data_IF_716651576424
#
_entry.id   IF_716651576424
#
_cell.length_a   1.000
_cell.length_b   1.000
_cell.length_c   1.000
_cell.angle_alpha   90.00
_cell.angle_beta   90.00
_cell.angle_gamma   90.00
#
_symmetry.space_group_name_H-M   'P 1'
#
loop_
_entity.id
_entity.type
_entity.pdbx_description
1 polymer ?
#
# COMPACT_ATOMS: atom_id res chain seq x y z
N UNK A 1 30.60 90.39 10.07
CA UNK A 1 31.05 89.51 8.64
C UNK A 1 30.51 88.12 9.17
N UNK A 2 29.71 87.48 9.14
CA UNK A 2 29.41 86.50 8.29
C UNK A 2 29.94 85.06 9.26
N UNK A 3 29.45 84.33 10.49
CA UNK A 3 28.58 82.98 9.95
C UNK A 3 29.46 81.72 9.11
N UNK A 4 30.01 81.55 9.44
CA UNK A 4 30.54 79.66 8.48
C UNK A 4 30.96 79.19 10.03
N UNK A 5 30.31 77.96 10.39
CA UNK A 5 29.35 77.12 9.67
C UNK A 5 29.11 75.81 10.72
N UNK A 6 27.74 75.43 11.45
CA UNK A 6 27.67 74.50 12.24
C UNK A 6 26.71 73.35 11.50
N UNK A 7 27.66 72.62 10.47
CA UNK A 7 27.25 71.71 9.25
C UNK A 7 27.91 70.28 9.74
N UNK A 8 28.04 69.83 10.98
CA UNK A 8 28.99 68.24 11.01
C UNK A 8 27.99 67.39 11.65
N UNK A 9 26.73 67.33 12.13
CA UNK A 9 25.91 66.93 12.65
C UNK A 9 24.46 66.29 11.99
N UNK A 10 24.42 66.39 11.03
CA UNK A 10 23.40 65.91 10.38
C UNK A 10 23.68 64.75 9.55
N UNK A 11 25.03 64.52 9.45
CA UNK A 11 24.86 62.84 8.31
C UNK A 11 24.76 62.26 8.88
N UNK A 12 25.30 61.17 10.11
CA UNK A 12 25.31 60.25 11.14
C UNK A 12 24.30 60.11 11.23
N UNK A 13 22.83 60.93 11.53
CA UNK A 13 21.47 60.48 11.66
C UNK A 13 20.75 59.73 11.13
N UNK A 14 21.13 60.13 9.29
CA UNK A 14 20.16 59.57 8.13
C UNK A 14 20.53 58.53 7.96
N UNK A 15 22.14 58.44 8.03
CA UNK A 15 22.73 56.82 7.74
C UNK A 15 22.43 55.83 8.66
N UNK A 16 21.93 55.96 10.02
CA UNK A 16 21.64 54.97 10.85
C UNK A 16 20.20 54.64 11.00
N UNK A 17 19.38 55.68 10.44
CA UNK A 17 18.15 55.43 10.01
C UNK A 17 18.00 54.53 8.78
N UNK A 18 18.33 54.34 8.03
CA UNK A 18 18.61 54.23 6.33
C UNK A 18 19.03 53.08 6.80
N UNK A 19 19.61 52.47 7.60
CA UNK A 19 20.37 51.27 7.88
C UNK A 19 19.65 50.11 8.83
N UNK A 20 19.17 50.86 9.87
CA UNK A 20 18.21 50.71 10.68
C UNK A 20 16.48 49.93 10.08
N UNK A 21 16.27 50.98 9.02
CA UNK A 21 15.31 50.65 7.93
C UNK A 21 15.20 49.83 7.33
N UNK A 22 16.50 49.49 6.56
CA UNK A 22 16.81 47.84 5.54
C UNK A 22 16.98 46.96 6.82
N UNK A 23 17.68 46.92 7.69
CA UNK A 23 17.69 46.00 9.13
C UNK A 23 16.09 45.37 9.52
N UNK A 24 15.37 46.38 9.41
CA UNK A 24 13.86 46.50 10.31
C UNK A 24 13.31 45.66 8.85
N UNK A 25 13.67 45.77 7.26
CA UNK A 25 12.77 45.51 6.33
C UNK A 25 13.16 44.38 6.30
N UNK A 26 14.46 44.17 6.17
CA UNK A 26 15.19 42.86 6.02
C UNK A 26 14.80 41.77 6.58
N UNK A 27 14.82 42.35 8.49
CA UNK A 27 14.58 40.78 9.16
C UNK A 27 12.84 40.95 9.02
N UNK A 28 12.15 41.95 8.32
CA UNK A 28 10.98 41.86 8.11
C UNK A 28 10.27 40.48 7.00
N UNK A 29 10.79 41.03 5.73
CA UNK A 29 11.18 40.34 4.99
C UNK A 29 10.96 38.67 4.65
N UNK A 30 11.18 37.84 5.84
CA UNK A 30 11.45 36.36 6.06
C UNK A 30 10.78 35.57 6.66
N UNK A 31 9.61 36.16 7.58
CA UNK A 31 8.47 35.10 8.10
C UNK A 31 7.35 35.51 7.42
N UNK A 32 7.00 35.61 6.30
CA UNK A 32 5.98 35.39 5.22
C UNK A 32 6.34 34.01 4.51
N UNK A 33 6.29 33.05 5.43
CA UNK A 33 6.30 32.17 4.79
C UNK A 33 5.51 31.74 3.50
N UNK A 34 5.71 31.14 2.51
CA UNK A 34 4.62 31.66 1.49
C UNK A 34 3.19 30.84 1.77
N UNK A 35 1.99 31.40 1.57
CA UNK A 35 1.18 30.47 1.71
C UNK A 35 1.00 28.84 1.62
N UNK A 36 1.65 28.33 0.18
CA UNK A 36 1.93 26.92 -0.10
C UNK A 36 2.73 26.53 1.00
N UNK A 37 4.09 27.04 0.94
CA UNK A 37 5.11 26.34 2.15
C UNK A 37 4.38 26.46 3.50
N UNK A 38 3.63 26.52 3.92
CA UNK A 38 2.91 26.63 5.49
C UNK A 38 2.21 25.66 4.64
N UNK A 39 1.44 25.30 3.86
CA UNK A 39 0.46 24.08 4.04
C UNK A 39 1.38 23.42 3.44
N UNK A 40 2.41 23.58 2.39
CA UNK A 40 3.44 21.98 2.92
C UNK A 40 3.92 21.68 3.75
N UNK A 41 4.40 22.19 5.10
CA UNK A 41 5.13 22.19 6.18
C UNK A 41 4.00 21.44 6.83
N UNK A 42 2.67 21.77 6.95
CA UNK A 42 1.66 21.41 7.60
C UNK A 42 1.04 19.79 7.17
N UNK A 43 1.27 19.77 6.11
CA UNK A 43 0.87 18.22 5.41
C UNK A 43 2.27 17.26 5.86
N UNK A 44 3.48 17.95 6.12
CA UNK A 44 4.38 17.59 6.04
C UNK A 44 4.41 16.69 7.74
N UNK A 45 3.98 17.63 8.15
CA UNK A 45 4.33 17.15 9.88
C UNK A 45 3.44 16.48 10.37
N UNK A 46 2.08 16.50 9.45
CA UNK A 46 0.74 15.59 9.70
C UNK A 46 1.23 14.61 9.35
N UNK A 47 1.90 13.93 8.21
CA UNK A 47 2.77 12.60 7.95
C UNK A 47 3.23 11.97 8.62
N UNK A 48 3.95 12.65 9.50
CA UNK A 48 5.26 12.56 10.22
C UNK A 48 4.52 11.92 11.53
N UNK A 49 3.57 12.55 11.68
CA UNK A 49 2.93 12.23 13.48
C UNK A 49 2.18 10.78 13.19
N UNK A 50 1.53 10.66 11.72
CA UNK A 50 1.15 9.27 11.31
C UNK A 50 1.80 8.24 11.39
N UNK A 51 3.51 8.42 11.04
CA UNK A 51 4.38 7.54 11.11
C UNK A 51 4.94 7.50 12.49
N UNK A 52 4.61 8.12 12.92
CA UNK A 52 5.34 8.10 14.41
C UNK A 52 4.09 7.09 15.51
N UNK A 53 2.77 7.92 15.06
CA UNK A 53 1.64 6.47 15.81
C UNK A 53 2.07 5.21 15.25
N UNK A 54 2.43 4.89 14.54
CA UNK A 54 2.50 3.68 13.46
C UNK A 54 3.36 2.72 14.01
N UNK A 55 4.60 2.88 14.12
CA UNK A 55 5.58 2.99 15.18
C UNK A 55 5.56 2.62 16.31
N UNK A 56 4.54 3.20 17.17
CA UNK A 56 4.46 3.08 18.69
C UNK A 56 4.55 1.89 18.88
N UNK A 57 5.07 1.58 20.30
CA UNK A 57 4.71 0.01 21.26
C UNK A 57 3.40 0.23 21.81
N UNK A 58 2.86 1.36 22.00
CA UNK A 58 1.17 1.07 22.08
C UNK A 58 0.58 0.85 21.17
N UNK A 59 -0.46 -0.14 21.09
CA UNK A 59 -1.50 -0.88 19.49
C UNK A 59 -2.48 -0.36 19.62
N UNK A 60 -3.04 0.58 20.56
CA UNK A 60 -4.28 1.56 20.40
C UNK A 60 -3.28 2.64 19.42
N UNK A 61 -2.59 3.42 19.67
CA UNK A 61 -1.74 4.47 18.93
C UNK A 61 -1.48 3.54 17.29
N UNK A 62 -1.61 2.69 17.33
CA UNK A 62 -0.77 1.96 16.04
C UNK A 62 -2.24 2.30 15.23
N UNK A 63 -3.27 1.54 15.77
CA UNK A 63 -4.69 1.48 15.34
C UNK A 63 -5.17 2.64 15.13
N UNK A 64 -4.87 3.93 15.81
CA UNK A 64 -5.27 5.50 15.70
C UNK A 64 -4.92 5.55 14.44
N UNK A 65 -3.12 5.32 14.37
CA UNK A 65 -3.05 5.91 12.78
C UNK A 65 -3.68 5.60 11.33
N UNK A 66 -4.26 4.54 11.40
CA UNK A 66 -4.71 3.96 10.69
C UNK A 66 -6.28 5.17 10.10
N UNK A 67 -6.54 4.98 11.09
CA UNK A 67 -8.05 6.33 11.00
C UNK A 67 -7.35 8.02 10.69
N UNK A 68 -6.33 8.03 11.13
CA UNK A 68 -5.22 9.65 10.95
C UNK A 68 -5.16 9.01 9.50
N UNK A 69 -4.35 8.00 8.91
CA UNK A 69 -3.87 8.06 7.72
C UNK A 69 -5.17 7.63 7.16
N UNK A 70 -6.51 7.40 7.17
CA UNK A 70 -7.54 7.25 6.23
C UNK A 70 -8.17 8.75 6.58
N UNK A 71 -8.27 9.29 6.99
CA UNK A 71 -8.66 10.94 7.44
C UNK A 71 -7.93 12.29 6.17
N UNK A 72 -6.40 11.43 6.53
CA UNK A 72 -5.04 12.03 5.61
C UNK A 72 -5.47 12.53 3.90
N UNK A 73 -5.90 10.93 3.55
CA UNK A 73 -5.97 10.45 2.35
C UNK A 73 -7.11 10.84 1.79
N UNK A 74 -8.60 10.87 2.41
CA UNK A 74 -9.62 11.64 2.20
C UNK A 74 -9.57 13.51 2.11
N UNK A 75 -8.74 13.93 2.65
CA UNK A 75 -8.28 15.66 2.37
C UNK A 75 -7.77 16.08 1.68
N UNK A 76 -6.46 14.86 1.36
CA UNK A 76 -5.45 15.38 0.47
C UNK A 76 -5.58 13.98 -0.68
N UNK A 77 -5.94 14.92 -1.72
CA UNK A 77 -5.62 13.53 -2.96
C UNK A 77 -4.50 12.96 -3.17
N UNK A 78 -3.42 14.01 -3.22
CA UNK A 78 -1.96 12.85 -3.97
C UNK A 78 -1.53 12.14 -2.74
N UNK A 79 -1.91 12.20 -1.57
CA UNK A 79 -1.54 11.14 -0.42
C UNK A 79 -1.81 9.94 -0.42
N UNK A 80 -2.65 9.88 -1.65
CA UNK A 80 -3.11 7.97 -1.99
C UNK A 80 -2.00 6.90 -1.86
N UNK A 81 -1.37 7.27 -2.35
CA UNK A 81 0.17 6.40 -2.99
C UNK A 81 1.09 5.98 -2.24
N UNK A 82 1.44 7.14 -1.49
CA UNK A 82 2.14 7.50 -0.26
C UNK A 82 1.85 6.37 1.18
N UNK A 83 0.22 6.76 0.94
CA UNK A 83 -0.71 5.93 2.19
C UNK A 83 -0.77 3.88 1.64
N UNK A 84 -0.47 4.13 0.19
CA UNK A 84 -0.71 2.82 -0.04
C UNK A 84 0.31 2.05 0.29
N UNK A 85 1.66 3.00 -0.21
CA UNK A 85 3.04 2.25 0.24
C UNK A 85 3.32 2.36 1.82
N UNK A 86 2.54 3.36 2.47
CA UNK A 86 2.82 3.16 3.97
C UNK A 86 2.31 1.71 4.91
N UNK A 87 1.11 1.51 4.32
CA UNK A 87 0.10 0.61 4.51
C UNK A 87 0.64 -0.65 4.04
N UNK A 88 1.35 -1.05 3.50
CA UNK A 88 2.02 -1.84 2.22
C UNK A 88 3.21 -2.51 3.67
N UNK A 89 4.06 -1.42 3.58
CA UNK A 89 5.53 -1.55 4.65
C UNK A 89 4.71 -2.18 5.92
N UNK A 90 3.97 -1.63 6.59
CA UNK A 90 2.86 -2.08 7.75
C UNK A 90 2.49 -3.70 7.88
N UNK A 91 1.75 -4.01 6.72
CA UNK A 91 1.52 -5.01 6.63
C UNK A 91 2.17 -6.68 6.29
N UNK A 92 3.52 -6.03 5.84
CA UNK A 92 5.09 -6.81 5.73
C UNK A 92 5.73 -7.04 6.73
N UNK A 93 5.06 -6.44 7.72
CA UNK A 93 6.19 -6.68 9.24
C UNK A 93 5.83 -7.67 9.81
N UNK A 94 6.63 -8.96 10.32
CA UNK A 94 6.54 -10.15 10.75
C UNK A 94 5.40 -10.11 11.34
N UNK A 95 4.20 -11.33 10.58
CA UNK A 95 3.18 -11.76 12.08
C UNK A 95 2.92 -13.27 11.83
N UNK A 96 3.09 -13.68 12.79
CA UNK A 96 2.74 -14.90 13.03
C UNK A 96 0.81 -15.61 12.54
N UNK A 97 0.68 -16.52 11.92
CA UNK A 97 -0.42 -17.40 11.41
C UNK A 97 -0.21 -18.48 11.47
N UNK A 98 -1.45 -19.11 12.27
CA UNK A 98 -2.58 -18.79 12.72
C UNK A 98 -2.15 -17.76 14.02
N UNK A 99 -3.74 -16.51 14.30
CA UNK A 99 -3.74 -15.24 15.10
C UNK A 99 -2.76 -15.74 16.39
N UNK A 100 -1.76 -15.51 16.72
CA UNK A 100 -1.14 -15.41 18.18
C UNK A 100 -1.51 -13.97 19.07
N UNK A 101 -1.38 -13.06 18.25
CA UNK A 101 -1.40 -11.79 18.57
C UNK A 101 -2.79 -10.88 18.27
N UNK A 102 -3.56 -10.72 19.04
CA UNK A 102 -5.12 -10.19 18.63
C UNK A 102 -5.09 -8.99 18.25
N UNK A 103 -4.17 -7.77 19.60
CA UNK A 103 -4.29 -6.61 19.08
C UNK A 103 -3.62 -5.78 17.71
N UNK A 104 -2.48 -6.46 17.53
CA UNK A 104 -1.55 -6.50 15.86
C UNK A 104 -2.93 -7.46 15.41
N UNK A 105 -3.70 -8.16 15.50
CA UNK A 105 -4.32 -8.40 14.28
C UNK A 105 -5.84 -7.29 14.11
N UNK A 106 -6.11 -6.91 15.13
CA UNK A 106 -7.01 -5.61 15.07
C UNK A 106 -6.59 -4.45 14.31
N UNK A 107 -5.15 -4.53 14.21
CA UNK A 107 -4.67 -3.06 13.66
C UNK A 107 -3.81 -3.54 12.08
N UNK A 108 -4.03 -4.93 11.83
CA UNK A 108 -3.72 -5.44 10.62
C UNK A 108 -4.87 -5.28 9.45
N UNK A 109 -6.64 -5.89 10.71
CA UNK A 109 -7.61 -5.45 9.35
C UNK A 109 -7.98 -4.36 9.50
N UNK A 110 -7.70 -3.27 10.25
CA UNK A 110 -7.42 -1.91 10.10
C UNK A 110 -6.91 -1.27 8.91
N UNK A 111 -5.46 -1.64 9.18
CA UNK A 111 -4.43 -1.23 7.21
C UNK A 111 -4.67 -2.15 6.23
N UNK A 112 -5.95 -3.23 6.41
CA UNK A 112 -6.15 -4.27 5.04
C UNK A 112 -7.52 -3.30 4.84
N UNK A 113 -8.47 -2.83 5.69
CA UNK A 113 -9.33 -2.06 5.31
C UNK A 113 -9.18 -0.44 4.53
N UNK A 114 -8.63 -0.40 5.03
CA UNK A 114 -7.66 1.50 4.56
C UNK A 114 -6.90 0.88 3.19
N UNK A 115 -6.26 -0.25 2.88
CA UNK A 115 -5.63 -0.68 1.62
C UNK A 115 -6.75 -1.08 0.67
N UNK A 116 -8.01 -1.64 1.20
CA UNK A 116 -8.71 -1.64 0.24
C UNK A 116 -9.83 -0.96 -0.35
N UNK A 117 -10.18 0.56 0.60
CA UNK A 117 -10.69 1.61 0.17
C UNK A 117 -9.86 2.10 -0.53
N UNK A 118 -8.27 2.48 -1.07
CA UNK A 118 -7.80 3.23 -1.53
C UNK A 118 -7.54 1.95 -2.79
N UNK A 119 -7.27 1.13 -2.93
CA UNK A 119 -7.31 0.38 -4.28
C UNK A 119 -8.89 0.32 -4.95
N UNK A 120 -10.35 0.45 -4.19
CA UNK A 120 -11.77 0.24 -5.12
C UNK A 120 -11.65 1.87 -5.55
N UNK A 121 -10.83 2.67 -5.12
CA UNK A 121 -10.93 4.12 -5.84
C UNK A 121 -10.19 4.24 -7.28
N UNK A 122 -11.04 3.90 -7.99
CA UNK A 122 -10.43 4.13 -10.17
C UNK A 122 -10.43 5.43 -10.07
N UNK A 123 -9.32 5.79 -10.97
CA UNK A 123 -8.53 6.77 -11.65
C UNK A 123 -7.46 7.87 -10.19
N UNK A 124 -6.12 7.29 -11.08
CA UNK A 124 -4.70 8.10 -10.36
C UNK A 124 -4.16 6.98 -10.42
N UNK A 125 -4.08 5.62 -10.78
CA UNK A 125 -3.21 4.55 -10.42
C UNK A 125 -2.04 4.16 -11.55
N UNK A 126 -2.34 5.30 -12.76
CA UNK A 126 -1.69 4.80 -13.96
C UNK A 126 0.22 4.51 -14.09
N UNK A 127 0.33 5.27 -13.06
CA UNK A 127 2.04 5.69 -12.55
C UNK A 127 2.41 4.60 -11.59
N UNK A 128 1.24 3.71 -10.96
CA UNK A 128 1.70 3.26 -9.82
C UNK A 128 3.10 1.91 -10.16
N UNK A 129 3.85 2.10 -9.77
CA UNK A 129 5.18 1.21 -10.18
C UNK A 129 4.64 -0.06 -9.45
N UNK A 130 4.57 -0.52 -8.47
CA UNK A 130 4.68 -1.97 -7.80
C UNK A 130 3.33 -1.47 -6.38
N UNK A 131 2.52 -2.80 -6.01
CA UNK A 131 2.15 -3.12 -4.74
C UNK A 131 2.82 -4.12 -4.60
N UNK A 132 3.37 -4.13 -3.92
CA UNK A 132 4.46 -4.80 -3.17
C UNK A 132 3.66 -5.24 -1.38
N UNK A 133 3.61 -6.59 -1.63
CA UNK A 133 2.28 -7.62 -0.42
C UNK A 133 3.75 -8.38 -0.30
N UNK A 134 4.94 -8.51 -0.66
CA UNK A 134 6.03 -9.20 -0.43
C UNK A 134 6.35 -10.10 1.23
N UNK A 135 5.93 -11.25 1.64
CA UNK A 135 5.88 -11.99 2.57
C UNK A 135 4.82 -11.20 3.96
N UNK A 136 3.46 -10.83 3.05
CA UNK A 136 2.74 -10.66 4.40
C UNK A 136 2.02 -11.13 4.30
N UNK A 137 1.75 -11.54 5.41
CA UNK A 137 0.40 -12.26 6.07
C UNK A 137 -0.69 -11.56 6.22
N UNK A 138 -1.90 -11.52 5.39
CA UNK A 138 -3.04 -11.25 4.86
C UNK A 138 -3.91 -12.37 5.60
N UNK A 139 -5.19 -11.93 6.00
CA UNK A 139 -6.04 -12.93 6.86
C UNK A 139 -7.47 -12.00 6.09
N UNK A 140 -8.10 -13.18 5.70
CA UNK A 140 -9.45 -12.29 4.73
C UNK A 140 -9.65 -10.95 4.71
N UNK A 141 -8.17 -10.82 3.32
CA UNK A 141 -8.33 -9.23 2.65
C UNK A 141 -9.68 -9.49 1.77
N UNK A 142 -10.63 -8.69 1.98
CA UNK A 142 -11.54 -8.15 1.03
C UNK A 142 -10.58 -7.33 -0.35
N UNK A 143 -10.52 -7.57 -1.09
CA UNK A 143 -10.02 -6.78 -2.40
C UNK A 143 -11.03 -7.37 -3.75
N UNK A 144 -12.02 -7.54 -3.38
CA UNK A 144 -13.55 -7.72 -4.65
C UNK A 144 -13.33 -6.46 -5.21
N UNK A 145 -13.41 -6.01 -6.57
CA UNK A 145 -13.08 -5.00 -7.54
C UNK A 145 -12.35 -3.73 -7.11
N UNK A 146 -11.14 -4.28 -6.62
CA UNK A 146 -9.86 -3.71 -6.17
C UNK A 146 -9.00 -3.20 -7.86
N UNK A 147 -8.56 -2.72 -7.82
CA UNK A 147 -7.20 -2.30 -8.73
C UNK A 147 -6.02 -2.89 -8.13
N UNK A 148 -5.23 -4.01 -8.19
CA UNK A 148 -4.41 -4.67 -8.19
C UNK A 148 -3.40 -4.53 -9.00
N UNK A 149 -3.18 -3.57 -9.65
CA UNK A 149 -1.94 -3.20 -10.74
C UNK A 149 -0.30 -3.27 -10.44
N UNK A 150 0.25 -4.59 -10.76
CA UNK A 150 1.67 -4.70 -9.95
C UNK A 150 1.63 -5.07 -8.34
N UNK A 151 0.74 -6.08 -8.27
CA UNK A 151 0.64 -6.70 -7.38
C UNK A 151 1.41 -7.77 -6.84
N UNK A 152 2.24 -8.02 -5.79
CA UNK A 152 3.57 -8.93 -5.36
C UNK A 152 3.43 -8.98 -4.52
N UNK A 153 2.75 -10.35 -4.10
CA UNK A 153 2.57 -11.32 -2.55
C UNK A 153 3.30 -12.15 -2.53
N UNK A 154 4.90 -12.26 -3.31
CA UNK A 154 5.77 -13.38 -3.17
C UNK A 154 5.76 -14.11 -1.78
N UNK A 155 5.86 -15.11 -1.45
CA UNK A 155 6.37 -15.72 -0.04
C UNK A 155 5.20 -15.36 1.63
N UNK A 156 3.73 -14.90 0.79
CA UNK A 156 3.34 -14.53 1.80
C UNK A 156 2.26 -15.91 2.03
N UNK A 157 0.99 -15.11 3.01
CA UNK A 157 0.46 -16.46 3.32
C UNK A 157 -1.00 -15.03 3.17
N UNK A 158 -2.04 -16.23 2.48
CA UNK A 158 -3.73 -15.44 2.53
C UNK A 158 -3.96 -16.37 3.07
N UNK A 159 -4.89 -16.14 4.44
CA UNK A 159 -5.63 -17.22 4.88
C UNK A 159 -7.02 -16.64 4.62
N UNK A 160 -7.60 -17.26 3.82
CA UNK A 160 -8.90 -16.77 3.46
C UNK A 160 -8.51 -15.17 2.31
N UNK A 161 -9.74 -15.08 1.24
CA UNK A 161 -9.47 -13.98 1.12
C UNK A 161 -10.50 -14.10 -0.79
N UNK A 162 -10.84 -12.69 -0.50
CA UNK A 162 -11.66 -12.02 -1.77
C UNK A 162 -11.15 -11.20 -3.14
N UNK A 163 -10.75 -11.58 -4.01
CA UNK A 163 -9.95 -11.26 -4.95
C UNK A 163 -11.28 -10.80 -6.59
N UNK A 164 -12.80 -11.34 -5.94
CA UNK A 164 -13.50 -11.29 -7.12
C UNK A 164 -13.63 -9.93 -7.99
N UNK A 165 -13.76 -10.09 -9.18
CA UNK A 165 -13.80 -8.96 -10.12
C UNK A 165 -12.51 -8.08 -9.82
N UNK A 166 -11.44 -8.95 -9.01
CA UNK A 166 -10.29 -8.01 -8.93
C UNK A 166 -9.22 -7.87 -10.23
N UNK A 167 -8.71 -6.46 -10.16
CA UNK A 167 -8.04 -6.29 -11.57
C UNK A 167 -6.40 -6.47 -11.64
N UNK A 168 -6.00 -7.04 -12.15
CA UNK A 168 -4.32 -7.12 -11.99
C UNK A 168 -3.73 -6.35 -13.27
N UNK A 169 -3.97 -4.95 -13.50
CA UNK A 169 -3.19 -4.78 -15.21
C UNK A 169 -2.47 -4.91 -15.66
N UNK A 170 -0.85 -5.09 -14.85
CA UNK A 170 0.44 -5.11 -15.25
C UNK A 170 0.57 -6.59 -14.64
N UNK A 171 1.72 -7.00 -13.85
CA UNK A 171 2.01 -8.62 -13.64
C UNK A 171 0.86 -9.00 -12.27
N UNK A 172 0.59 -9.85 -12.11
CA UNK A 172 0.80 -10.48 -10.84
C UNK A 172 1.32 -11.32 -10.18
N UNK A 173 1.81 -11.06 -9.24
CA UNK A 173 2.99 -12.31 -8.57
C UNK A 173 2.52 -12.92 -6.62
N UNK A 174 2.22 -13.82 -7.49
CA UNK A 174 1.56 -14.91 -5.88
C UNK A 174 2.67 -16.32 -5.84
N UNK A 175 4.19 -16.22 -6.17
CA UNK A 175 4.82 -17.34 -6.47
C UNK A 175 5.33 -17.66 -4.60
N UNK A 176 5.08 -18.95 -4.54
CA UNK A 176 5.59 -19.20 -3.08
C UNK A 176 4.36 -18.76 -1.81
N UNK A 177 3.06 -18.63 -2.37
CA UNK A 177 1.84 -17.88 -1.47
C UNK A 177 1.75 -19.24 -1.22
N UNK A 178 1.19 -18.64 0.44
CA UNK A 178 0.12 -20.16 1.09
C UNK A 178 -0.94 -19.76 1.06
N UNK A 179 -1.91 -20.51 0.37
CA UNK A 179 -3.68 -20.32 0.28
C UNK A 179 -4.17 -21.10 1.66
N UNK A 180 -4.65 -20.61 2.83
CA UNK A 180 -4.83 -21.63 3.82
C UNK A 180 -6.60 -21.84 3.52
N UNK A 181 -6.77 -20.58 3.43
CA UNK A 181 -8.52 -20.50 3.71
C UNK A 181 -9.01 -20.47 1.81
N UNK A 182 -10.56 -20.13 2.14
CA UNK A 182 -11.09 -19.97 0.81
C UNK A 182 -10.28 -18.73 -0.09
N UNK A 183 -10.26 -18.56 -1.05
CA UNK A 183 -9.52 -18.22 -1.88
C UNK A 183 -10.71 -17.93 -3.39
N UNK A 184 -11.02 -16.50 -3.74
CA UNK A 184 -12.35 -16.20 -4.42
C UNK A 184 -11.25 -15.34 -5.34
N UNK A 185 -11.52 -15.82 -6.84
CA UNK A 185 -10.54 -15.42 -7.86
C UNK A 185 -11.64 -15.04 -8.86
N UNK A 186 -13.15 -15.14 -8.47
CA UNK A 186 -13.78 -15.59 -9.78
C UNK A 186 -13.83 -14.03 -10.05
N UNK A 187 -14.46 -14.06 -11.58
CA UNK A 187 -14.37 -12.83 -12.64
C UNK A 187 -13.40 -11.94 -12.44
N UNK A 188 -11.94 -12.42 -11.22
CA UNK A 188 -10.82 -11.23 -11.98
C UNK A 188 -10.14 -11.46 -13.18
N UNK A 189 -9.38 -10.16 -13.58
CA UNK A 189 -9.04 -10.04 -14.70
C UNK A 189 -7.01 -9.54 -15.04
N UNK A 190 -6.74 -11.04 -15.29
CA UNK A 190 -5.34 -10.90 -15.55
C UNK A 190 -4.52 -10.75 -16.80
N UNK A 191 -4.84 -9.35 -17.20
CA UNK A 191 -4.53 -9.11 -18.73
C UNK A 191 -2.93 -9.09 -19.32
N UNK A 192 -2.11 -9.65 -18.07
CA UNK A 192 -0.80 -9.56 -18.28
C UNK A 192 0.04 -11.23 -17.45
N UNK A 193 1.05 -11.45 -17.83
CA UNK A 193 1.70 -12.20 -16.92
C UNK A 193 1.40 -12.38 -15.44
N UNK A 194 0.90 -13.61 -15.27
CA UNK A 194 0.00 -14.30 -13.87
C UNK A 194 1.13 -15.01 -13.24
N UNK A 195 1.69 -15.25 -12.11
CA UNK A 195 2.39 -16.32 -11.51
C UNK A 195 2.15 -16.56 -10.17
N UNK A 196 1.59 -17.97 -10.14
CA UNK A 196 1.64 -18.86 -8.93
C UNK A 196 2.61 -19.99 -8.37
N UNK A 197 3.91 -19.87 -9.39
CA UNK A 197 5.16 -21.01 -9.18
C UNK A 197 4.92 -21.29 -7.73
N UNK A 198 5.33 -22.31 -7.61
CA UNK A 198 5.00 -22.82 -6.11
C UNK A 198 4.33 -22.41 -5.05
N UNK A 199 2.88 -21.91 -5.63
CA UNK A 199 1.59 -21.53 -4.71
C UNK A 199 1.22 -22.88 -3.71
N UNK A 200 0.97 -22.95 -2.71
CA UNK A 200 0.59 -23.95 -2.30
C UNK A 200 -1.27 -24.06 -1.72
N UNK A 201 -2.14 -24.20 -1.51
CA UNK A 201 -3.36 -24.50 -2.31
C UNK A 201 -3.74 -25.79 -0.92
N UNK A 202 -4.02 -25.17 0.24
CA UNK A 202 -4.96 -25.56 1.69
C UNK A 202 -6.24 -25.57 1.72
N UNK A 203 -6.71 -24.13 0.86
CA UNK A 203 -8.00 -24.43 1.36
C UNK A 203 -8.84 -24.23 0.02
N UNK A 204 -9.91 -23.77 -0.36
CA UNK A 204 -10.98 -23.89 -1.63
C UNK A 204 -10.42 -22.31 -2.56
N UNK A 205 -9.77 -22.91 -3.84
CA UNK A 205 -9.60 -21.98 -4.74
C UNK A 205 -10.50 -21.80 -5.98
N UNK A 206 -11.35 -20.79 -6.42
CA UNK A 206 -11.48 -20.63 -7.36
C UNK A 206 -11.57 -19.47 -8.54
N UNK A 207 -11.14 -19.89 -9.59
CA UNK A 207 -10.48 -19.32 -10.55
C UNK A 207 -11.73 -19.14 -11.63
N UNK A 208 -13.23 -19.74 -11.17
CA UNK A 208 -14.02 -19.22 -12.22
C UNK A 208 -14.62 -18.24 -13.12
N UNK A 209 -14.64 -18.14 -14.11
CA UNK A 209 -15.01 -16.66 -14.97
C UNK A 209 -13.80 -16.00 -14.71
N UNK A 210 -12.68 -16.17 -14.36
CA UNK A 210 -11.36 -15.55 -14.48
C UNK A 210 -10.98 -15.14 -16.19
N UNK A 211 -10.05 -14.54 -16.69
CA UNK A 211 -9.88 -14.07 -17.51
C UNK A 211 -8.10 -13.88 -17.46
N UNK A 212 -7.53 -14.38 -18.34
CA UNK A 212 -6.24 -14.63 -18.39
C UNK A 212 -6.21 -14.15 -19.90
N UNK A 213 -5.62 -13.16 -20.18
CA UNK A 213 -4.66 -12.79 -21.38
C UNK A 213 -3.78 -13.55 -22.13
N UNK A 214 -2.42 -13.15 -21.11
CA UNK A 214 -1.35 -14.23 -20.88
C UNK A 214 -1.72 -15.73 -20.75
N UNK A 215 -0.64 -16.58 -20.43
CA UNK A 215 -0.27 -17.48 -19.98
C UNK A 215 0.27 -17.24 -18.44
N UNK A 216 -1.00 -18.02 -17.67
CA UNK A 216 -0.77 -18.48 -16.32
C UNK A 216 0.35 -19.60 -15.97
N UNK A 217 0.76 -19.37 -15.24
CA UNK A 217 2.10 -19.96 -14.30
C UNK A 217 1.80 -20.31 -13.30
N UNK A 218 1.65 -22.17 -12.60
CA UNK A 218 1.13 -22.84 -11.75
C UNK A 218 2.60 -24.34 -11.80
N UNK A 219 3.88 -23.66 -11.96
CA UNK A 219 4.76 -24.85 -12.28
C UNK A 219 5.09 -24.83 -10.86
N UNK A 220 5.35 -25.83 -10.04
CA UNK A 220 5.28 -26.59 -9.06
C UNK A 220 4.57 -26.31 -8.12
N UNK A 221 3.42 -26.01 -8.35
CA UNK A 221 2.17 -25.19 -7.38
C UNK A 221 1.24 -26.64 -6.63
N UNK A 222 1.34 -26.83 -5.65
CA UNK A 222 0.69 -27.99 -5.10
C UNK A 222 -1.19 -27.91 -4.67
N UNK A 223 -1.74 -28.86 -4.44
CA UNK A 223 -2.86 -28.46 -3.62
C UNK A 223 -3.01 -29.92 -2.46
N UNK A 224 -3.02 -29.17 -1.29
CA UNK A 224 -3.06 -30.12 -0.41
C UNK A 224 -4.37 -30.85 -0.45
N UNK A 225 -5.27 -30.43 -0.84
CA UNK A 225 -6.48 -31.58 -0.81
C UNK A 225 -7.42 -31.26 -1.72
N UNK A 226 -7.33 -31.55 -3.10
CA UNK A 226 -8.24 -31.29 -3.65
C UNK A 226 -9.72 -31.50 -3.64
N UNK A 227 -11.16 -30.43 -3.58
CA UNK A 227 -12.03 -30.37 -3.44
C UNK A 227 -12.89 -30.33 -4.74
N UNK A 228 -14.25 -30.54 -4.78
CA UNK A 228 -14.88 -30.64 -5.88
C UNK A 228 -15.10 -29.11 -5.96
N UNK A 229 -15.14 -28.19 -5.17
CA UNK A 229 -15.30 -26.93 -5.60
C UNK A 229 -14.14 -26.17 -6.23
N UNK A 230 -13.04 -26.57 -6.20
CA UNK A 230 -11.73 -25.86 -6.63
C UNK A 230 -12.35 -25.79 -8.19
N UNK A 231 -11.56 -24.41 -8.67
CA UNK A 231 -11.42 -24.05 -9.74
C UNK A 231 -10.38 -23.72 -10.52
N UNK A 232 -10.19 -24.67 -11.47
CA UNK A 232 -8.51 -24.00 -11.69
C UNK A 232 -8.24 -23.75 -13.72
N UNK A 233 -7.81 -22.63 -14.05
CA UNK A 233 -7.91 -21.97 -15.21
C UNK A 233 -7.18 -23.27 -16.19
N UNK A 234 -8.04 -23.24 -17.32
CA UNK A 234 -6.94 -24.19 -19.13
C UNK A 234 -5.76 -23.67 -18.99
N UNK A 235 -5.13 -24.76 -19.11
CA UNK A 235 -5.14 -26.28 -19.32
C UNK A 235 -5.05 -26.33 -17.94
N UNK A 236 -4.08 -25.76 -16.80
CA UNK A 236 -4.12 -26.16 -15.38
C UNK A 236 -5.27 -27.15 -14.81
N UNK A 237 -4.28 -28.79 -14.44
CA UNK A 237 -5.46 -29.12 -13.57
C UNK A 237 -4.72 -30.03 -12.52
N UNK A 238 -5.44 -30.87 -11.53
CA UNK A 238 -5.22 -31.20 -10.51
C UNK A 238 -4.52 -32.91 -11.05
N UNK A 239 -3.48 -33.61 -10.76
CA UNK A 239 -3.03 -34.66 -10.88
C UNK A 239 -2.28 -35.09 -8.84
N UNK A 240 -2.90 -36.07 -9.18
CA UNK A 240 -2.87 -36.74 -7.52
C UNK A 240 -2.14 -37.97 -8.03
N UNK A 241 -0.98 -38.24 -8.02
CA UNK A 241 -0.02 -39.07 -7.28
C UNK A 241 0.30 -40.63 -6.66
N UNK A 242 -1.02 -40.02 -5.43
CA UNK A 242 -0.94 -41.06 -4.62
C UNK A 242 -1.77 -40.96 -3.50
N UNK A 243 -2.50 -41.91 -2.88
CA UNK A 243 -3.70 -41.69 -1.76
C UNK A 243 -3.40 -40.66 -1.03
N UNK A 244 -2.33 -39.97 -0.89
CA UNK A 244 -1.90 -39.09 0.34
C UNK A 244 -2.44 -37.86 0.21
N UNK A 245 -3.67 -37.51 -0.33
CA UNK A 245 -4.69 -36.46 -0.52
C UNK A 245 -3.62 -35.18 -1.33
N UNK A 246 -2.22 -35.43 -1.52
CA UNK A 246 -1.58 -33.75 -2.15
C UNK A 246 -1.97 -34.34 -3.37
N UNK A 247 -2.29 -32.88 -4.33
CA UNK A 247 -2.36 -32.98 -5.67
C UNK A 247 -1.15 -31.87 -6.21
N UNK A 248 -0.45 -32.33 -7.55
CA UNK A 248 0.30 -30.82 -8.19
C UNK A 248 -0.74 -30.56 -9.50
N UNK A 249 -0.67 -29.38 -9.56
CA UNK A 249 -1.22 -28.56 -11.11
C UNK A 249 -0.03 -28.42 -11.97
N UNK A 250 -0.77 -29.47 -12.76
CA UNK A 250 -0.03 -29.77 -14.33
C UNK A 250 -0.73 -28.94 -15.21
N UNK A 251 -0.14 -28.95 -16.44
CA UNK A 251 -0.59 -28.78 -17.72
C UNK A 251 -1.55 -29.98 -18.16
N UNK A 252 -3.15 -29.75 -19.11
CA UNK A 252 -3.61 -31.06 -19.47
C UNK A 252 -2.44 -30.64 -20.93
N UNK A 253 -2.14 -32.36 -21.10
CA UNK A 253 -1.43 -32.98 -22.42
C UNK A 253 -2.66 -32.94 -23.68
N UNK A 254 -2.57 -31.72 -24.21
CA UNK A 254 -3.39 -32.19 -25.68
C UNK A 254 -3.46 -33.95 -26.22
#
# INVERSE_FOLDING_TARGET
MHVVAALAGVALGVGLVYVGRIAVEGVRRDRRARPEQIAAGLRRDRWERVVEKMDSEDAAERLASFADLERYVREESDAREDAIELTCTYLRKPFKFPVEDEDEFVIRRAAQGLLTRCLRRSGGLEHREELDLQDAVLVEPDFADCDLSGADFRDGVIAGGDFHGARFRRFANFDRVWFTGTTDFRAAAFPRFTSFAEAMFSGTTTFAEAEFEDRVDFDGARVERPRAADSWPSPWQVWVASPVGQGRLVPRKD
#
